data_IF_035087938390
#
_entry.id   IF_035087938390
#
_cell.length_a   1.000
_cell.length_b   1.000
_cell.length_c   1.000
_cell.angle_alpha   90.00
_cell.angle_beta   90.00
_cell.angle_gamma   90.00
#
_symmetry.space_group_name_H-M   'P 1'
#
loop_
_entity.id
_entity.type
_entity.pdbx_description
1 polymer ?
#
# COMPACT_ATOMS: atom_id res chain seq x y z
N UNK A 1 11.20 -2.33 -20.29
CA UNK A 1 10.94 -2.51 -21.71
C UNK A 1 10.70 -4.01 -21.54
N UNK A 2 11.53 -4.93 -20.69
CA UNK A 2 11.73 -6.38 -20.74
C UNK A 2 10.70 -7.32 -20.88
N UNK A 3 9.53 -7.33 -20.50
CA UNK A 3 7.63 -7.41 -20.47
C UNK A 3 7.42 -7.51 -21.64
N UNK A 4 7.42 -6.24 -22.25
CA UNK A 4 6.66 -6.13 -23.72
C UNK A 4 7.27 -6.82 -24.96
N UNK A 5 8.62 -6.74 -24.33
CA UNK A 5 9.60 -7.84 -25.40
C UNK A 5 9.66 -9.14 -25.72
N UNK A 6 9.37 -9.66 -24.01
CA UNK A 6 8.96 -11.13 -23.84
C UNK A 6 7.82 -11.40 -24.30
N UNK A 7 6.90 -10.68 -24.28
CA UNK A 7 5.19 -11.24 -24.95
C UNK A 7 5.78 -11.22 -26.34
N UNK A 8 6.24 -10.08 -27.59
CA UNK A 8 6.60 -10.46 -28.80
C UNK A 8 7.07 -11.40 -28.76
N UNK A 9 8.04 -12.04 -28.35
CA UNK A 9 9.02 -13.02 -28.58
C UNK A 9 8.25 -14.00 -28.10
N UNK A 10 7.70 -14.64 -27.30
CA UNK A 10 7.05 -15.90 -26.61
C UNK A 10 5.51 -16.33 -27.33
N UNK A 11 4.69 -15.30 -27.40
CA UNK A 11 3.33 -15.41 -27.93
C UNK A 11 3.35 -15.34 -29.50
N UNK A 12 3.18 -16.57 -30.36
CA UNK A 12 2.56 -16.37 -31.49
C UNK A 12 1.76 -15.18 -32.12
N UNK A 13 1.66 -14.91 -33.03
CA UNK A 13 0.94 -13.91 -33.93
C UNK A 13 -0.87 -14.13 -33.74
N UNK A 14 -0.86 -15.04 -33.72
CA UNK A 14 -2.82 -15.53 -33.83
C UNK A 14 -3.26 -15.20 -32.53
N UNK A 15 -2.18 -15.62 -31.82
CA UNK A 15 -2.57 -15.53 -29.90
C UNK A 15 -2.61 -14.39 -29.15
N UNK A 16 -1.62 -13.29 -30.33
CA UNK A 16 -1.44 -11.97 -29.91
C UNK A 16 -2.76 -11.01 -29.25
N UNK A 17 -3.83 -10.98 -30.09
CA UNK A 17 -4.82 -10.39 -30.15
C UNK A 17 -6.21 -10.75 -28.59
N UNK A 18 -5.95 -12.28 -28.38
CA UNK A 18 -6.34 -12.90 -27.26
C UNK A 18 -5.77 -12.70 -25.92
N UNK A 19 -4.41 -12.08 -25.67
CA UNK A 19 -3.67 -11.81 -24.69
C UNK A 19 -3.72 -10.70 -25.07
N UNK A 20 -3.94 -9.70 -25.54
CA UNK A 20 -4.10 -8.26 -25.48
C UNK A 20 -5.58 -7.96 -24.76
N UNK A 21 -6.73 -8.70 -25.00
CA UNK A 21 -7.63 -8.63 -25.10
C UNK A 21 -7.89 -9.32 -23.31
N UNK A 22 -7.58 -10.34 -23.10
CA UNK A 22 -7.04 -10.59 -21.60
C UNK A 22 -6.59 -9.61 -20.13
N UNK A 23 -5.01 -9.23 -21.29
CA UNK A 23 -4.37 -8.19 -20.37
C UNK A 23 -5.97 -7.03 -20.38
N UNK A 24 -6.69 -6.34 -20.97
CA UNK A 24 -7.28 -5.54 -20.96
C UNK A 24 -8.57 -5.65 -20.40
N UNK A 25 -8.95 -6.90 -19.93
CA UNK A 25 -9.19 -7.58 -19.20
C UNK A 25 -9.16 -6.74 -17.43
N UNK A 26 -8.12 -7.70 -17.10
CA UNK A 26 -7.06 -7.51 -16.28
C UNK A 26 -7.08 -6.26 -15.63
N UNK A 27 -6.90 -5.14 -16.49
CA UNK A 27 -6.49 -3.96 -16.48
C UNK A 27 -8.39 -3.71 -15.70
N UNK A 28 -9.12 -3.32 -16.52
CA UNK A 28 -10.41 -2.89 -16.18
C UNK A 28 -10.72 -4.06 -14.75
N UNK A 29 -10.47 -4.85 -14.28
CA UNK A 29 -11.01 -5.56 -13.64
C UNK A 29 -10.40 -4.67 -12.17
N UNK A 30 -8.87 -4.51 -12.47
CA UNK A 30 -7.98 -3.93 -11.31
C UNK A 30 -9.04 -2.52 -10.91
N UNK A 31 -9.11 -1.55 -11.83
CA UNK A 31 -9.54 -0.24 -12.24
C UNK A 31 -10.89 0.14 -11.17
N UNK A 32 -12.10 -1.34 -12.00
CA UNK A 32 -13.33 -1.12 -11.10
C UNK A 32 -12.83 -1.26 -9.78
N UNK A 33 -12.05 -2.17 -9.23
CA UNK A 33 -12.18 -2.58 -7.59
C UNK A 33 -11.63 -1.12 -7.37
N UNK A 34 -10.61 -0.44 -7.55
CA UNK A 34 -10.51 0.61 -7.34
C UNK A 34 -11.16 1.80 -7.21
N UNK A 35 -11.48 2.29 -8.50
CA UNK A 35 -12.90 3.11 -8.36
C UNK A 35 -14.04 2.86 -7.15
N UNK A 36 -14.34 1.44 -7.10
CA UNK A 36 -15.50 1.25 -6.74
C UNK A 36 -14.94 1.49 -4.89
N UNK A 37 -13.57 1.04 -4.37
CA UNK A 37 -13.23 1.70 -3.18
C UNK A 37 -13.42 2.88 -2.55
N UNK A 38 -12.87 3.51 -3.80
CA UNK A 38 -12.79 5.40 -3.58
C UNK A 38 -14.45 6.21 -3.66
N UNK A 39 -14.99 5.54 -4.49
CA UNK A 39 -16.60 5.93 -4.15
C UNK A 39 -17.21 5.28 -3.11
N UNK A 40 -16.41 4.46 -2.52
CA UNK A 40 -17.19 3.80 -1.23
C UNK A 40 -16.88 4.56 -0.02
N UNK A 41 -15.46 5.06 0.34
CA UNK A 41 -14.49 5.92 1.14
C UNK A 41 -15.21 7.02 0.70
N UNK A 42 -15.41 7.98 -0.56
CA UNK A 42 -15.32 9.16 -0.37
C UNK A 42 -17.30 9.46 -0.06
N UNK A 43 -17.92 8.16 -0.24
CA UNK A 43 -19.66 8.52 0.06
C UNK A 43 -19.89 8.35 1.52
N UNK A 44 -19.07 7.53 2.22
CA UNK A 44 -19.46 7.15 3.18
C UNK A 44 -18.49 8.06 4.21
N UNK A 45 -17.32 7.66 4.20
CA UNK A 45 -16.52 8.44 5.33
C UNK A 45 -16.42 10.18 5.37
N UNK A 46 -16.53 10.80 4.02
CA UNK A 46 -16.57 11.97 3.65
C UNK A 46 -18.29 12.53 3.86
N UNK A 47 -18.82 12.36 2.33
CA UNK A 47 -20.18 13.06 2.84
C UNK A 47 -21.09 12.74 3.14
N UNK A 48 -21.47 11.31 3.70
CA UNK A 48 -22.32 10.90 4.94
C UNK A 48 -21.90 11.13 6.43
N UNK A 49 -20.46 11.42 6.14
CA UNK A 49 -19.82 11.78 8.02
C UNK A 49 -20.21 12.80 8.01
N UNK A 50 -19.67 13.75 6.88
CA UNK A 50 -19.41 15.31 7.22
C UNK A 50 -20.04 16.18 6.61
N UNK A 51 -21.05 16.02 5.11
CA UNK A 51 -21.45 16.62 4.43
C UNK A 51 -23.21 16.44 4.68
N UNK A 52 -23.65 15.17 4.91
CA UNK A 52 -24.96 14.81 4.80
C UNK A 52 -25.49 13.69 5.83
N UNK A 53 -25.31 14.24 7.14
CA UNK A 53 -25.33 12.50 8.05
C UNK A 53 -26.64 12.13 7.87
N UNK A 54 -27.80 12.91 7.15
CA UNK A 54 -29.33 12.25 6.68
C UNK A 54 -29.61 11.63 5.83
N UNK A 55 -28.66 11.76 4.77
CA UNK A 55 -28.56 11.67 3.34
C UNK A 55 -29.50 10.25 3.58
N UNK A 56 -30.21 10.28 2.35
CA UNK A 56 -31.15 8.58 1.66
C UNK A 56 -30.35 7.72 1.61
N UNK A 57 -30.23 6.42 1.23
CA UNK A 57 -29.29 5.76 0.74
C UNK A 57 -29.43 5.70 -1.14
N UNK A 58 -30.62 6.02 -1.46
CA UNK A 58 -30.52 6.56 -2.62
C UNK A 58 -29.85 7.91 -2.70
N UNK A 59 -29.81 8.53 -2.50
CA UNK A 59 -28.91 9.71 -2.51
C UNK A 59 -27.19 9.49 -2.23
N UNK A 60 -26.96 8.32 -1.53
CA UNK A 60 -25.28 8.11 -1.23
C UNK A 60 -25.13 7.13 -2.32
N UNK A 61 -26.08 6.51 -3.30
CA UNK A 61 -25.32 5.65 -4.26
C UNK A 61 -25.75 6.78 -5.77
N UNK A 62 -26.31 7.78 -5.70
CA UNK A 62 -26.08 8.74 -6.59
C UNK A 62 -25.04 9.67 -6.33
N UNK A 63 -24.66 9.86 -4.66
CA UNK A 63 -22.97 10.85 -4.77
C UNK A 63 -22.24 9.79 -5.56
N UNK A 64 -22.36 8.71 -4.92
CA UNK A 64 -20.67 7.49 -5.29
C UNK A 64 -20.85 7.55 -6.59
N UNK A 65 -22.17 7.48 -7.99
CA UNK A 65 -21.99 7.34 -9.57
C UNK A 65 -21.06 8.62 -9.39
N UNK A 66 -21.22 9.81 -8.59
CA UNK A 66 -20.83 11.29 -9.63
C UNK A 66 -19.42 11.29 -9.11
N UNK A 67 -18.82 10.59 -8.22
CA UNK A 67 -17.69 10.67 -7.79
C UNK A 67 -16.95 9.51 -8.40
N UNK A 68 -17.62 8.32 -8.77
CA UNK A 68 -16.99 7.55 -9.78
C UNK A 68 -16.66 8.42 -11.29
N UNK A 69 -17.38 8.76 -11.79
CA UNK A 69 -17.19 9.55 -12.99
C UNK A 69 -16.07 10.73 -12.69
N UNK A 70 -16.66 11.41 -11.51
CA UNK A 70 -15.44 12.93 -12.15
C UNK A 70 -14.19 11.97 -11.26
N UNK A 71 -13.65 10.68 -10.68
CA UNK A 71 -12.46 9.79 -10.78
C UNK A 71 -11.87 9.52 -12.40
N UNK A 72 -13.11 8.57 -13.15
CA UNK A 72 -12.42 8.05 -14.22
C UNK A 72 -12.18 8.71 -15.41
N UNK A 73 -12.95 10.52 -15.25
CA UNK A 73 -12.75 11.38 -15.82
C UNK A 73 -10.80 11.85 -15.91
N UNK A 74 -10.84 12.37 -14.67
CA UNK A 74 -9.84 12.92 -14.09
C UNK A 74 -8.58 11.57 -14.10
N UNK A 75 -8.22 10.64 -14.05
CA UNK A 75 -7.69 9.23 -14.27
C UNK A 75 -7.48 8.87 -15.34
N UNK A 76 -8.54 9.57 -16.34
CA UNK A 76 -8.09 9.31 -18.10
C UNK A 76 -7.11 10.61 -18.40
N UNK A 77 -7.52 11.91 -17.63
CA UNK A 77 -6.73 13.19 -18.22
C UNK A 77 -4.98 12.78 -17.72
N UNK A 78 -5.09 12.54 -16.18
CA UNK A 78 -3.61 12.16 -15.61
C UNK A 78 -3.08 11.11 -16.47
N UNK A 79 -3.50 10.19 -16.16
CA UNK A 79 -2.52 8.76 -17.39
C UNK A 79 -1.51 9.08 -18.19
N UNK A 80 -1.90 9.60 -19.06
CA UNK A 80 -1.00 10.37 -20.46
C UNK A 80 -0.16 11.04 -19.66
N UNK A 81 -0.09 11.80 -18.73
CA UNK A 81 1.03 12.46 -18.34
C UNK A 81 1.92 11.52 -17.66
N UNK A 82 1.54 10.61 -17.33
CA UNK A 82 3.08 9.64 -16.79
C UNK A 82 4.21 9.86 -17.90
N UNK A 83 3.34 9.31 -18.82
CA UNK A 83 4.88 9.30 -20.43
C UNK A 83 5.57 10.55 -19.92
N UNK A 84 5.24 11.60 -19.19
CA UNK A 84 6.40 12.78 -18.73
C UNK A 84 7.67 12.41 -18.00
N UNK A 85 7.40 11.10 -17.11
CA UNK A 85 8.20 10.67 -16.18
C UNK A 85 10.00 10.08 -16.32
N UNK A 86 10.68 11.26 -16.49
CA UNK A 86 12.05 10.05 -16.88
C UNK A 86 12.36 9.19 -16.15
N UNK A 87 11.81 8.83 -14.71
CA UNK A 87 12.60 7.79 -13.91
C UNK A 87 11.84 6.47 -14.19
N UNK A 88 11.06 6.38 -15.54
CA UNK A 88 10.16 5.14 -15.79
C UNK A 88 8.63 5.30 -14.52
N UNK A 89 7.29 4.72 -15.71
CA UNK A 89 6.08 4.76 -14.78
C UNK A 89 5.99 3.93 -13.50
N UNK A 90 6.85 3.01 -13.63
CA UNK A 90 7.22 1.87 -12.41
C UNK A 90 7.58 2.29 -10.92
N UNK A 91 8.90 2.93 -11.22
CA UNK A 91 9.70 3.60 -10.30
C UNK A 91 8.82 4.75 -9.47
N UNK A 92 7.92 5.57 -10.14
CA UNK A 92 7.38 7.09 -9.52
C UNK A 92 6.35 5.94 -9.01
N UNK A 93 5.23 5.37 -9.68
CA UNK A 93 4.15 4.95 -9.21
C UNK A 93 4.43 3.93 -7.90
N UNK A 94 5.83 3.09 -7.45
CA UNK A 94 5.97 2.15 -6.76
C UNK A 94 6.42 3.48 -5.55
N UNK A 95 7.09 4.75 -5.80
CA UNK A 95 7.59 5.77 -4.71
C UNK A 95 6.50 6.34 -4.15
N UNK A 96 5.21 6.46 -5.24
CA UNK A 96 4.13 7.03 -4.80
C UNK A 96 3.13 6.28 -3.49
N UNK A 97 3.31 5.37 -4.11
CA UNK A 97 2.34 4.27 -3.15
C UNK A 97 2.69 4.15 -1.82
N UNK A 98 4.60 4.37 -1.75
CA UNK A 98 5.61 3.87 -0.44
C UNK A 98 5.04 5.36 0.39
N UNK A 99 5.17 6.29 -0.24
CA UNK A 99 5.20 7.74 0.36
C UNK A 99 3.52 7.74 1.44
N UNK A 100 2.42 6.67 0.85
CA UNK A 100 1.40 6.78 1.48
C UNK A 100 0.95 5.93 2.11
N UNK A 101 1.25 4.38 1.65
CA UNK A 101 0.88 2.96 2.26
C UNK A 101 1.72 2.57 3.62
N UNK A 102 3.10 3.06 3.46
CA UNK A 102 4.38 2.45 4.60
C UNK A 102 3.80 3.23 5.26
N UNK A 103 3.61 4.85 5.88
CA UNK A 103 2.75 5.37 7.14
C UNK A 103 1.92 4.37 7.62
N UNK A 104 0.72 4.17 6.79
CA UNK A 104 -0.50 3.24 7.02
C UNK A 104 -0.33 1.91 7.40
N UNK A 105 0.54 1.47 6.74
CA UNK A 105 1.15 -0.10 7.23
C UNK A 105 1.55 -0.01 8.84
N UNK A 106 2.63 1.16 8.84
CA UNK A 106 3.17 1.17 10.37
C UNK A 106 2.11 1.58 11.34
N UNK A 107 1.15 2.59 11.34
CA UNK A 107 -0.08 3.05 11.77
C UNK A 107 -0.99 1.45 12.21
N UNK A 108 -0.91 0.32 11.43
CA UNK A 108 -2.22 -0.34 11.43
C UNK A 108 -1.24 -1.66 12.37
N UNK A 109 0.33 -1.65 12.04
CA UNK A 109 1.24 -2.45 12.73
C UNK A 109 1.37 -2.19 14.16
N UNK A 110 1.49 -0.74 14.63
CA UNK A 110 1.92 -0.25 15.73
C UNK A 110 0.38 -0.12 16.40
N UNK A 111 -1.11 -0.11 15.98
CA UNK A 111 -2.11 -0.51 16.69
C UNK A 111 -2.29 -1.91 17.28
N UNK A 112 -1.34 -2.54 16.49
CA UNK A 112 -1.65 -3.85 16.92
C UNK A 112 -0.84 -4.74 18.24
N UNK A 113 0.50 -4.01 17.91
CA UNK A 113 1.46 -4.14 18.44
C UNK A 113 1.57 -3.74 20.03
N UNK A 114 1.45 -2.54 20.22
CA UNK A 114 1.01 -1.40 21.68
C UNK A 114 0.00 -1.11 21.74
N UNK A 115 -0.05 -1.60 22.78
CA UNK A 115 -1.97 -1.54 23.51
C UNK A 115 -1.73 0.01 24.06
N UNK A 116 -0.82 0.58 24.80
CA UNK A 116 -0.75 2.03 24.86
C UNK A 116 -0.32 3.33 24.06
N UNK A 117 -1.07 3.06 22.54
CA UNK A 117 -0.91 3.95 21.72
C UNK A 117 -1.50 5.09 21.98
N UNK A 118 -1.24 6.36 21.72
CA UNK A 118 -1.94 7.23 21.78
C UNK A 118 -2.84 7.95 20.54
N UNK A 119 -4.13 8.31 20.90
CA UNK A 119 -4.37 8.48 19.26
C UNK A 119 -4.23 9.20 18.34
N UNK A 120 -2.93 10.29 18.60
CA UNK A 120 -2.52 11.32 17.82
C UNK A 120 -1.24 10.33 17.14
N UNK A 121 -0.87 9.28 17.93
CA UNK A 121 0.41 8.47 17.08
C UNK A 121 0.65 8.42 15.77
N UNK A 122 -0.70 7.75 15.29
CA UNK A 122 -0.60 7.46 13.92
C UNK A 122 -0.79 9.03 12.79
N UNK A 123 -1.59 9.73 13.59
CA UNK A 123 -1.21 11.22 12.84
C UNK A 123 0.23 11.86 12.47
N UNK A 124 1.15 11.24 13.80
CA UNK A 124 2.23 11.91 14.11
C UNK A 124 3.23 11.00 12.98
N UNK A 125 3.07 9.77 13.18
CA UNK A 125 3.70 8.47 11.96
C UNK A 125 3.34 9.15 10.53
N UNK A 126 2.14 9.15 10.19
CA UNK A 126 1.98 9.97 8.62
C UNK A 126 2.54 10.96 8.52
N UNK A 127 2.27 12.39 9.59
CA UNK A 127 3.12 13.37 8.98
C UNK A 127 5.07 12.64 8.39
N UNK A 128 5.00 12.49 10.04
CA UNK A 128 6.75 12.18 9.67
C UNK A 128 7.28 11.37 8.17
N UNK A 129 6.79 10.31 8.33
CA UNK A 129 7.24 9.55 7.06
C UNK A 129 6.84 10.22 5.60
N UNK A 130 6.03 11.52 5.77
CA UNK A 130 5.43 12.06 4.35
C UNK A 130 6.69 13.09 4.10
N UNK A 131 6.91 14.16 5.33
CA UNK A 131 7.92 14.70 5.36
C UNK A 131 9.39 14.20 5.40
N UNK A 132 9.83 13.16 6.06
CA UNK A 132 11.09 12.44 5.60
C UNK A 132 11.37 11.74 4.28
N UNK A 133 10.51 11.21 4.04
CA UNK A 133 9.83 10.41 2.55
C UNK A 133 10.47 10.96 1.31
N UNK A 134 9.33 11.99 1.31
CA UNK A 134 8.75 13.57 0.52
C UNK A 134 10.29 14.07 0.12
N UNK A 135 10.83 14.44 1.34
CA UNK A 135 12.49 15.17 1.61
C UNK A 135 13.27 14.39 0.28
N UNK A 136 13.58 13.24 1.18
CA UNK A 136 13.87 12.25 0.12
C UNK A 136 14.04 11.99 -1.17
N UNK A 137 12.68 12.05 -1.52
CA UNK A 137 12.65 11.54 -3.41
C UNK A 137 12.96 13.19 -3.55
N UNK A 138 12.48 14.53 -3.41
CA UNK A 138 12.67 15.47 -3.70
C UNK A 138 14.38 15.87 -3.72
N UNK A 139 15.27 15.45 -3.10
CA UNK A 139 16.70 15.47 -2.59
C UNK A 139 17.49 14.42 -3.64
N UNK A 140 16.90 13.16 -3.39
CA UNK A 140 18.21 12.11 -4.11
C UNK A 140 18.29 12.63 -5.71
N UNK A 141 17.17 13.25 -6.40
CA UNK A 141 17.75 13.30 -7.78
C UNK A 141 18.42 14.08 -7.57
N UNK A 142 18.65 14.95 -7.19
CA UNK A 142 19.38 16.34 -7.25
C UNK A 142 21.06 15.84 -6.72
N UNK A 143 21.30 14.67 -5.86
CA UNK A 143 22.72 14.58 -5.40
C UNK A 143 22.74 12.80 -6.34
N UNK A 144 23.76 12.56 -7.08
CA UNK A 144 24.03 11.48 -7.85
C UNK A 144 24.19 10.69 -7.02
N UNK A 145 25.06 10.85 -5.70
CA UNK A 145 25.83 10.00 -4.73
C UNK A 145 24.64 9.36 -3.78
N UNK A 146 23.25 10.79 -3.45
CA UNK A 146 21.99 9.83 -3.09
C UNK A 146 20.75 9.56 -3.73
N UNK A 147 20.93 9.79 -4.76
CA UNK A 147 20.09 9.01 -6.02
C UNK A 147 20.51 8.38 -7.06
N UNK A 148 21.70 8.16 -7.13
CA UNK A 148 22.50 6.95 -8.04
C UNK A 148 22.87 6.16 -7.36
N UNK A 149 22.88 5.96 -6.21
CA UNK A 149 23.21 5.01 -5.57
C UNK A 149 22.51 4.36 -3.93
N UNK A 150 21.46 5.44 -3.70
CA UNK A 150 20.28 4.63 -2.83
C UNK A 150 19.42 4.57 -3.68
N UNK A 151 18.70 3.61 -4.20
CA UNK A 151 17.45 2.88 -4.46
C UNK A 151 16.39 3.46 -3.26
N UNK A 152 15.15 3.80 -3.45
CA UNK A 152 14.08 4.37 -2.75
C UNK A 152 13.78 2.98 -1.67
N UNK A 153 14.03 1.62 -1.98
CA UNK A 153 14.11 0.57 -0.82
C UNK A 153 14.76 1.02 0.21
N UNK A 154 15.66 1.17 -0.21
CA UNK A 154 17.37 1.43 0.82
C UNK A 154 16.29 2.78 2.38
N UNK A 155 15.86 3.53 1.75
CA UNK A 155 15.16 5.17 2.42
C UNK A 155 14.12 4.18 3.46
N UNK A 156 13.13 2.99 2.73
CA UNK A 156 11.88 2.41 3.23
C UNK A 156 12.38 1.36 4.41
N UNK A 157 13.77 0.54 4.35
CA UNK A 157 13.81 0.25 5.10
C UNK A 157 14.50 0.81 6.54
N UNK A 158 15.00 1.49 6.27
CA UNK A 158 15.33 2.78 7.27
C UNK A 158 14.38 3.55 8.28
N UNK A 159 13.08 3.95 7.42
CA UNK A 159 12.09 4.81 8.08
C UNK A 159 11.14 3.83 8.70
N UNK A 160 11.19 2.94 8.55
CA UNK A 160 10.21 2.15 8.77
C UNK A 160 10.47 1.43 10.25
N UNK A 161 11.75 1.26 10.51
CA UNK A 161 12.21 0.80 12.05
C UNK A 161 12.31 1.59 12.69
N UNK A 162 12.49 3.05 12.17
CA UNK A 162 12.56 4.47 13.16
C UNK A 162 11.27 4.52 13.54
N UNK A 163 10.30 4.05 12.88
CA UNK A 163 8.59 4.77 12.94
C UNK A 163 7.87 3.60 14.07
N UNK A 164 8.51 2.36 13.60
CA UNK A 164 8.27 1.32 15.24
C UNK A 164 8.83 1.96 16.02
N UNK A 165 9.99 2.60 15.99
CA UNK A 165 10.59 2.84 17.53
C UNK A 165 10.49 4.03 17.89
N UNK A 166 9.50 4.97 17.34
CA UNK A 166 8.75 6.30 18.14
C UNK A 166 7.50 5.93 18.00
N UNK A 167 7.35 4.73 17.53
CA UNK A 167 5.93 4.27 18.11
C UNK A 167 5.74 3.57 19.65
N UNK A 168 6.87 2.46 19.56
CA UNK A 168 7.39 2.14 20.74
C UNK A 168 7.45 2.78 22.18
N UNK A 169 8.48 3.79 21.33
CA UNK A 169 8.67 5.10 22.45
C UNK A 169 7.46 5.81 23.06
N UNK A 170 6.53 6.50 22.41
CA UNK A 170 5.32 6.86 22.26
C UNK A 170 4.09 5.92 23.14
N UNK A 171 4.09 4.80 23.40
CA UNK A 171 3.45 3.32 24.02
C UNK A 171 4.03 3.81 25.45
N UNK A 172 5.40 3.68 25.61
CA UNK A 172 6.25 3.30 27.02
C UNK A 172 5.69 4.85 27.78
N UNK A 173 5.67 6.45 26.87
CA UNK A 173 5.39 7.02 27.55
C UNK A 173 4.28 7.28 28.09
N UNK A 174 3.21 7.11 26.91
CA UNK A 174 1.54 7.31 27.71
C UNK A 174 1.65 6.56 28.41
N UNK A 175 2.11 4.82 28.51
CA UNK A 175 1.53 4.06 29.95
C UNK A 175 2.30 4.59 30.75
N UNK A 176 3.54 5.24 30.99
CA UNK A 176 4.19 5.94 31.87
C UNK A 176 3.52 7.29 32.34
N UNK A 177 2.86 7.84 31.48
CA UNK A 177 2.32 8.95 31.51
C UNK A 177 0.59 8.81 32.81
N UNK A 178 0.44 7.89 31.91
CA UNK A 178 -1.18 7.10 32.16
C UNK A 178 -1.38 5.93 32.96
N UNK A 179 -0.91 5.59 33.94
CA UNK A 179 -0.43 4.62 34.78
C UNK A 179 -2.11 3.61 34.93
N UNK A 180 -2.70 4.76 34.96
CA UNK A 180 -4.45 3.65 35.19
C UNK A 180 -5.33 3.71 34.07
N UNK A 181 -4.31 3.90 32.71
CA UNK A 181 -4.70 3.52 31.93
C UNK A 181 -5.02 2.07 31.64
N UNK A 182 -6.22 1.62 31.27
CA UNK A 182 -6.47 0.23 30.68
C UNK A 182 -6.21 0.06 29.12
N UNK A 183 -5.41 -1.48 28.90
CA UNK A 183 -4.78 -1.55 27.75
C UNK A 183 -6.12 -1.71 26.84
N UNK A 184 -5.70 -0.79 25.73
CA UNK A 184 -6.95 -1.37 24.45
C UNK A 184 -7.13 -2.76 24.38
N UNK A 185 -7.95 -3.39 24.41
CA UNK A 185 -7.91 -4.99 24.25
C UNK A 185 -8.72 -4.80 22.92
N UNK A 186 -8.72 -5.69 22.16
CA UNK A 186 -9.62 -5.51 21.08
C UNK A 186 -11.03 -6.52 21.34
N UNK A 187 -12.23 -6.07 21.60
CA UNK A 187 -13.73 -6.63 22.17
C UNK A 187 -13.68 -7.94 21.36
N UNK A 188 -13.57 -8.73 22.05
CA UNK A 188 -14.04 -10.17 21.65
C UNK A 188 -15.14 -10.29 20.80
N UNK A 189 -15.21 -10.89 19.26
CA UNK A 189 -16.08 -10.75 18.43
C UNK A 189 -16.53 -12.04 18.76
N UNK A 190 -17.05 -12.39 19.37
CA UNK A 190 -17.36 -13.86 19.69
C UNK A 190 -18.29 -14.61 18.40
N UNK A 191 -18.21 -13.72 17.19
CA UNK A 191 -19.44 -14.08 15.87
C UNK A 191 -18.27 -15.10 14.81
N UNK A 192 -17.20 -15.44 15.32
CA UNK A 192 -16.13 -16.08 14.46
C UNK A 192 -15.54 -16.80 14.73
N UNK A 193 -15.54 -18.15 14.80
CA UNK A 193 -14.12 -19.19 15.16
C UNK A 193 -12.72 -18.81 14.57
N UNK A 194 -12.05 -18.76 15.68
CA UNK A 194 -10.56 -17.67 15.63
C UNK A 194 -9.76 -19.29 15.95
N UNK A 195 -10.19 -20.68 15.84
CA UNK A 195 -10.16 -21.35 16.25
C UNK A 195 -8.92 -21.91 14.72
N UNK A 196 -7.31 -21.59 15.60
CA UNK A 196 -6.48 -21.35 14.19
C UNK A 196 -6.35 -23.19 13.94
N UNK A 197 -5.75 -23.23 12.47
CA UNK A 197 -6.17 -24.20 11.93
C UNK A 197 -4.57 -25.37 12.20
N UNK A 198 -5.18 -26.42 12.25
CA UNK A 198 -4.10 -27.71 12.79
C UNK A 198 -2.77 -27.77 12.34
N UNK A 199 -2.79 -27.07 10.79
CA UNK A 199 -1.38 -27.07 9.79
C UNK A 199 -0.81 -26.11 9.45
N UNK A 200 -1.35 -24.55 10.14
CA UNK A 200 -0.91 -23.61 10.30
C UNK A 200 0.71 -23.08 10.10
N UNK A 201 0.76 -23.83 11.04
CA UNK A 201 2.57 -23.78 11.12
C UNK A 201 3.30 -24.48 10.19
N UNK A 202 2.82 -25.74 9.65
CA UNK A 202 3.98 -26.32 8.43
C UNK A 202 3.70 -25.90 7.43
N UNK A 203 2.36 -25.22 7.41
CA UNK A 203 1.94 -24.52 6.13
C UNK A 203 3.33 -23.68 5.26
N UNK A 204 3.16 -22.32 6.82
CA UNK A 204 3.61 -21.37 6.53
C UNK A 204 5.30 -21.78 7.04
N UNK A 205 6.33 -22.66 7.70
CA UNK A 205 7.32 -23.22 7.46
C UNK A 205 7.83 -23.79 5.92
N UNK A 206 6.67 -24.24 5.39
CA UNK A 206 6.77 -24.53 3.52
C UNK A 206 6.68 -23.71 2.89
N UNK A 207 6.09 -22.88 2.97
CA UNK A 207 5.68 -21.72 2.30
C UNK A 207 7.11 -20.80 2.45
N UNK A 208 7.88 -20.20 3.94
CA UNK A 208 8.95 -19.95 3.43
C UNK A 208 10.11 -20.43 3.05
N UNK A 209 10.41 -21.97 3.40
CA UNK A 209 11.11 -22.45 2.51
C UNK A 209 11.07 -22.32 1.41
N UNK A 210 10.11 -22.62 0.47
CA UNK A 210 10.20 -22.56 -0.86
C UNK A 210 10.23 -21.18 -1.37
N UNK A 211 9.98 -20.30 -0.96
CA UNK A 211 10.29 -18.62 -1.21
C UNK A 211 11.95 -18.86 -1.33
N UNK A 212 12.61 -19.25 -0.37
CA UNK A 212 14.35 -19.06 0.12
C UNK A 212 14.51 -20.23 -0.89
N UNK A 213 14.21 -21.45 -1.66
CA UNK A 213 14.50 -22.21 -2.57
C UNK A 213 14.42 -21.63 -3.83
N UNK A 214 13.25 -20.92 -3.81
CA UNK A 214 13.23 -19.79 -5.17
C UNK A 214 14.38 -18.97 -4.92
N UNK A 215 14.21 -17.80 -4.17
CA UNK A 215 15.07 -17.06 -4.19
C UNK A 215 16.43 -17.91 -4.49
N UNK A 216 16.93 -18.32 -3.70
CA UNK A 216 18.22 -18.98 -3.81
C UNK A 216 18.21 -19.81 -5.37
N UNK A 217 17.53 -20.79 -5.98
CA UNK A 217 17.93 -21.15 -7.28
C UNK A 217 18.09 -19.51 -8.49
N UNK A 218 17.62 -19.15 -8.35
CA UNK A 218 17.17 -17.56 -9.56
C UNK A 218 18.14 -16.52 -8.74
N UNK A 219 18.95 -16.75 -7.55
CA UNK A 219 19.87 -15.92 -7.46
C UNK A 219 20.94 -15.93 -8.15
N UNK A 220 22.33 -15.48 -8.35
CA UNK A 220 23.55 -15.41 -8.80
C UNK A 220 24.65 -15.87 -8.28
N UNK A 221 24.00 -17.04 -7.23
CA UNK A 221 24.60 -18.55 -7.11
C UNK A 221 23.87 -19.75 -7.43
N UNK A 222 22.76 -19.49 -8.39
CA UNK A 222 21.78 -20.72 -9.00
C UNK A 222 22.12 -20.41 -10.39
N UNK A 223 20.43 -20.72 -11.07
CA UNK A 223 20.62 -20.45 -12.26
C UNK A 223 20.15 -18.96 -13.13
N UNK A 224 20.76 -18.03 -11.74
CA UNK A 224 20.73 -16.52 -12.29
C UNK A 224 22.27 -16.11 -12.54
N UNK A 225 23.08 -16.95 -12.68
CA UNK A 225 24.62 -16.85 -12.87
C UNK A 225 24.43 -16.28 -14.25
#
# INVERSE_FOLDING_TARGET
>A
AAYPQLVTEVIPAPLMGFFAAVMFGAILSSFNSVLNSVNTMFTMDIYHEYINPEASEMKLVQVGKNIGIVFAVATTIVGPMVYFFPAGLKTFLDSFVMLIGLPVLSAVFGGFFFKYLPQYAAKLIMIFHIVCYGLFLIIAPQYPVVGGTIHYLYAIAILWPIELLIMAFLNHKNKKDHPDMEAWEQEDVHAVDMTPWKYRKVCAVAIIALCIIIYAAFSPLGLGA
#
